data_IF_638091215931
#
_entry.id   IF_638091215931
#
_cell.length_a   1.000
_cell.length_b   1.000
_cell.length_c   1.000
_cell.angle_alpha   90.00
_cell.angle_beta   90.00
_cell.angle_gamma   90.00
#
_symmetry.space_group_name_H-M   'P 1'
#
loop_
_entity.id
_entity.type
_entity.pdbx_description
1 polymer ?
#
# COMPACT_ATOMS: atom_id res chain seq x y z
N UNK A 1 -18.30 2.83 3.33
CA UNK A 1 -16.99 3.17 3.39
C UNK A 1 -16.67 4.42 2.74
N UNK A 2 -15.60 5.25 3.91
CA UNK A 2 -15.25 6.52 3.28
C UNK A 2 -13.58 6.02 3.19
N UNK A 3 -12.64 7.10 2.30
CA UNK A 3 -11.18 7.10 2.01
C UNK A 3 -10.98 8.07 2.30
N UNK A 4 -9.95 8.57 3.58
CA UNK A 4 -9.43 9.63 4.05
C UNK A 4 -7.36 9.22 4.39
N UNK A 5 -7.38 10.69 4.63
CA UNK A 5 -5.77 10.46 4.88
C UNK A 5 -5.70 10.06 6.63
N UNK A 6 -4.62 9.02 6.33
CA UNK A 6 -4.33 8.83 8.51
C UNK A 6 -3.22 9.56 8.43
N UNK A 7 -3.69 10.64 8.85
CA UNK A 7 -2.47 11.49 9.68
C UNK A 7 -2.06 10.98 10.88
N UNK A 8 -3.03 11.11 12.07
CA UNK A 8 -2.84 10.54 13.77
C UNK A 8 -1.99 9.44 13.54
N UNK A 9 -1.04 9.09 13.02
CA UNK A 9 -0.22 7.48 13.61
C UNK A 9 -0.50 6.74 15.05
N UNK A 10 -1.29 5.71 15.10
CA UNK A 10 -2.00 5.23 16.40
C UNK A 10 -1.03 4.05 15.98
N UNK A 11 0.22 3.81 17.09
CA UNK A 11 0.64 2.32 16.95
C UNK A 11 0.23 1.67 17.28
N UNK A 12 -0.71 0.98 18.09
CA UNK A 12 -1.52 -0.33 18.33
C UNK A 12 -1.85 -0.70 16.89
N UNK A 13 -2.84 0.17 16.36
CA UNK A 13 -3.87 0.01 15.06
C UNK A 13 -2.76 -0.35 14.44
N UNK A 14 -1.71 0.50 14.03
CA UNK A 14 -1.21 -0.12 12.71
C UNK A 14 -0.05 -1.13 12.75
N UNK A 15 -0.30 -1.63 14.11
CA UNK A 15 0.68 -3.04 14.39
C UNK A 15 -0.14 -4.30 14.66
N UNK A 16 -1.41 -3.52 14.85
CA UNK A 16 -2.39 -4.82 14.72
C UNK A 16 -2.67 -4.92 13.07
N UNK A 17 -2.98 -3.86 12.44
CA UNK A 17 -3.24 -4.35 11.00
C UNK A 17 -2.01 -5.19 10.13
N UNK A 18 -1.07 -4.35 10.41
CA UNK A 18 0.69 -5.69 9.92
C UNK A 18 0.33 -6.74 10.41
N UNK A 19 0.76 -6.99 11.20
CA UNK A 19 0.44 -8.22 12.24
C UNK A 19 -0.72 -9.02 11.83
N UNK A 20 -1.80 -8.59 11.43
CA UNK A 20 -2.88 -9.28 10.97
C UNK A 20 -2.88 -9.76 9.45
N UNK A 21 -2.04 -8.85 9.12
CA UNK A 21 -1.73 -9.25 7.24
C UNK A 21 -0.58 -9.96 7.09
N UNK A 22 0.15 -10.16 7.97
CA UNK A 22 1.59 -11.47 8.14
C UNK A 22 2.67 -10.62 7.62
N UNK A 23 2.77 -9.15 8.06
CA UNK A 23 4.06 -8.17 7.76
C UNK A 23 4.64 -8.11 8.94
N UNK A 24 5.05 -9.07 9.55
CA UNK A 24 5.71 -8.81 10.72
C UNK A 24 7.09 -8.12 11.04
N UNK A 25 7.82 -8.35 9.51
CA UNK A 25 9.20 -7.74 9.77
C UNK A 25 9.01 -6.14 9.57
N UNK A 26 8.10 -5.56 9.51
CA UNK A 26 7.79 -4.00 9.66
C UNK A 26 7.23 -4.15 11.35
N UNK A 27 6.78 -4.84 11.78
CA UNK A 27 6.24 -5.10 13.33
C UNK A 27 7.68 -5.04 14.05
N UNK A 28 8.79 -6.03 13.81
CA UNK A 28 9.96 -5.88 14.86
C UNK A 28 10.51 -4.49 14.56
N UNK A 29 10.19 -3.10 13.83
CA UNK A 29 10.47 -2.22 14.14
C UNK A 29 9.53 -1.23 14.49
N UNK A 30 8.87 -0.62 15.00
CA UNK A 30 7.99 0.20 15.37
C UNK A 30 8.55 1.41 14.63
N UNK A 31 9.24 1.89 15.39
CA UNK A 31 9.87 3.04 15.13
C UNK A 31 10.65 3.75 13.82
N UNK A 32 10.83 2.64 13.47
CA UNK A 32 11.38 2.87 11.68
C UNK A 32 9.70 2.57 11.18
N UNK A 33 9.13 2.22 11.35
CA UNK A 33 7.80 2.21 10.29
C UNK A 33 6.86 3.43 10.74
N UNK A 34 6.72 4.08 11.58
CA UNK A 34 6.40 4.73 12.20
C UNK A 34 7.16 6.48 11.08
N UNK A 35 8.03 6.59 11.33
CA UNK A 35 9.10 7.59 10.96
C UNK A 35 8.83 7.24 8.74
N UNK A 36 8.75 5.94 8.36
CA UNK A 36 8.40 5.45 7.04
C UNK A 36 7.19 6.05 7.22
N UNK A 37 5.94 6.35 8.04
CA UNK A 37 4.63 6.82 7.89
C UNK A 37 4.71 8.03 7.64
N UNK A 38 5.40 8.77 8.36
CA UNK A 38 6.00 10.08 8.28
C UNK A 38 6.67 10.68 7.27
N UNK A 39 7.55 10.20 6.91
CA UNK A 39 8.24 10.17 5.51
C UNK A 39 7.70 10.20 4.10
N UNK A 40 5.99 8.94 4.11
CA UNK A 40 5.54 8.95 3.13
C UNK A 40 5.11 9.89 2.54
N UNK A 41 4.96 9.91 1.59
CA UNK A 41 4.11 10.76 -0.30
C UNK A 41 2.85 10.92 0.31
N UNK A 42 2.25 10.27 0.58
CA UNK A 42 0.11 9.85 1.60
C UNK A 42 0.25 8.28 1.89
N UNK A 43 -0.85 8.89 3.18
CA UNK A 43 -1.33 7.69 3.46
C UNK A 43 -2.43 7.73 3.72
N UNK A 44 -3.31 6.92 3.10
CA UNK A 44 -4.80 6.86 2.71
C UNK A 44 -5.67 5.48 3.52
N UNK A 45 -6.57 5.95 4.10
CA UNK A 45 -7.22 4.68 4.68
C UNK A 45 -8.73 4.59 4.64
N UNK A 46 -8.94 3.36 4.74
CA UNK A 46 -10.58 3.10 4.40
C UNK A 46 -11.03 2.70 5.80
N UNK A 47 -12.12 3.54 5.77
CA UNK A 47 -12.89 3.50 7.27
C UNK A 47 -14.35 2.97 6.80
N UNK A 48 -14.89 2.22 8.21
CA UNK A 48 -16.84 1.94 8.19
C UNK A 48 -17.01 2.42 9.17
N UNK A 49 -17.89 2.92 9.74
CA UNK A 49 -18.38 3.52 10.93
C UNK A 49 -17.46 3.63 12.13
N UNK A 50 -16.53 4.42 11.37
CA UNK A 50 -14.87 4.76 12.60
C UNK A 50 -14.23 3.49 12.77
N UNK A 51 -14.08 2.56 12.00
CA UNK A 51 -13.46 1.47 12.62
C UNK A 51 -12.24 1.76 11.06
N UNK A 52 -11.12 1.57 10.99
CA UNK A 52 -10.46 1.35 9.93
C UNK A 52 -10.72 -0.16 10.00
N UNK A 53 -10.60 -0.01 8.04
CA UNK A 53 -10.78 -1.40 7.31
C UNK A 53 -9.06 -1.35 6.80
N UNK A 54 -8.29 -0.49 6.46
CA UNK A 54 -7.32 -1.03 5.64
C UNK A 54 -6.37 0.44 5.20
N UNK A 55 -5.27 0.24 4.77
CA UNK A 55 -4.42 1.37 4.49
C UNK A 55 -4.12 1.61 3.06
N UNK A 56 -3.63 1.97 2.55
CA UNK A 56 -2.35 2.49 1.35
C UNK A 56 -1.61 2.93 1.55
N UNK A 57 -0.02 3.09 1.51
CA UNK A 57 1.40 3.90 1.58
C UNK A 57 1.95 3.96 0.45
N UNK A 58 2.33 4.94 0.22
CA UNK A 58 2.53 5.60 -1.13
C UNK A 58 4.09 6.57 -0.63
N UNK A 59 5.10 6.70 -1.64
CA UNK A 59 6.31 7.28 -1.37
C UNK A 59 6.83 7.25 -3.13
N UNK A 60 7.58 8.55 -2.95
CA UNK A 60 8.65 8.87 -4.73
C UNK A 60 7.89 10.61 -4.12
N UNK A 61 8.42 10.75 -5.65
CA UNK A 61 8.03 12.47 -5.67
C UNK A 61 7.14 13.29 -5.89
N UNK A 62 5.86 11.65 -6.28
CA UNK A 62 4.56 12.37 -6.54
C UNK A 62 4.39 13.54 -7.91
N UNK A 63 5.50 12.99 -8.78
CA UNK A 63 5.19 14.61 -10.46
C UNK A 63 5.78 13.59 -11.19
N UNK A 64 7.10 12.24 -10.70
CA UNK A 64 7.40 11.65 -12.01
C UNK A 64 7.53 9.79 -11.58
N UNK A 65 7.42 9.61 -10.24
CA UNK A 65 7.29 8.35 -9.34
C UNK A 65 6.41 8.57 -8.54
N UNK A 66 5.62 7.35 -8.56
CA UNK A 66 4.87 7.13 -6.94
C UNK A 66 5.03 5.45 -6.86
N UNK A 67 5.53 5.10 -5.76
CA UNK A 67 5.66 3.85 -5.45
C UNK A 67 4.66 3.13 -4.43
N UNK A 68 3.70 2.34 -4.62
CA UNK A 68 2.79 2.23 -3.60
C UNK A 68 3.41 0.84 -2.84
N UNK A 69 4.05 0.86 -1.22
CA UNK A 69 4.49 0.76 -0.58
C UNK A 69 3.94 -0.30 0.32
N UNK A 70 2.89 -0.13 0.51
CA UNK A 70 2.03 -1.29 1.22
C UNK A 70 0.67 -0.77 0.81
N UNK A 71 -0.40 -2.22 0.54
CA UNK A 71 -1.51 -1.98 0.77
C UNK A 71 -1.92 -2.98 1.57
N UNK A 72 -2.85 -2.65 2.62
CA UNK A 72 -3.10 -3.83 3.89
C UNK A 72 -4.44 -4.27 3.82
N UNK A 73 -5.39 -4.66 3.94
CA UNK A 73 -6.42 -4.88 4.58
C UNK A 73 -6.78 -5.91 5.67
N UNK A 74 -7.60 -5.58 6.88
CA UNK A 74 -7.35 -6.12 7.50
C UNK A 74 -8.01 -8.08 7.34
N UNK A 75 -7.88 -8.73 7.58
CA UNK A 75 -8.44 -10.26 6.57
C UNK A 75 -9.67 -10.34 6.95
N UNK A 76 -10.48 -9.99 8.11
CA UNK A 76 -11.94 -10.37 8.22
C UNK A 76 -12.41 -9.03 7.14
N UNK A 77 -12.23 -7.98 6.47
CA UNK A 77 -11.87 -7.15 6.10
C UNK A 77 -12.18 -7.30 4.60
N UNK A 78 -11.89 -8.21 3.95
CA UNK A 78 -11.54 -8.53 2.43
C UNK A 78 -12.48 -8.76 1.74
N UNK A 79 -12.36 -8.81 0.58
CA UNK A 79 -13.63 -9.10 -0.50
C UNK A 79 -14.65 -8.21 -0.58
N UNK A 80 -14.50 -6.88 -0.09
CA UNK A 80 -15.28 -5.98 0.34
C UNK A 80 -15.36 -5.17 -0.62
N UNK A 81 -14.02 -4.74 -1.25
CA UNK A 81 -13.48 -4.30 -2.10
C UNK A 81 -12.88 -2.99 -1.72
N UNK A 82 -12.14 -3.19 -0.35
CA UNK A 82 -11.48 -2.04 0.37
C UNK A 82 -10.20 -1.89 -0.23
N UNK A 83 -9.42 -3.00 -0.64
CA UNK A 83 -8.33 -2.76 -1.59
C UNK A 83 -8.63 -2.12 -3.15
N UNK A 84 -9.54 -2.33 -3.56
CA UNK A 84 -9.76 -1.73 -4.43
C UNK A 84 -9.76 -0.27 -4.84
N UNK A 85 -10.81 -0.07 -3.85
CA UNK A 85 -11.15 2.01 -3.12
C UNK A 85 -9.84 2.02 -2.86
N UNK A 86 -9.04 1.69 -1.97
CA UNK A 86 -7.86 2.42 -1.57
C UNK A 86 -7.17 2.90 -3.00
N UNK A 87 -6.76 1.70 -3.58
CA UNK A 87 -5.81 1.92 -5.44
C UNK A 87 -6.36 2.82 -5.66
N UNK A 88 -7.55 2.58 -6.06
CA UNK A 88 -8.36 3.74 -6.73
C UNK A 88 -8.40 5.01 -6.59
N UNK A 89 -8.27 5.46 -5.09
CA UNK A 89 -8.09 6.66 -4.41
C UNK A 89 -6.55 6.88 -5.04
N UNK A 90 -5.52 6.30 -4.97
CA UNK A 90 -4.24 6.29 -5.12
C UNK A 90 -4.16 6.70 -6.49
N UNK A 91 -4.61 5.73 -7.58
CA UNK A 91 -4.33 6.08 -8.72
C UNK A 91 -5.26 7.57 -9.50
N UNK A 92 -6.23 7.72 -8.74
CA UNK A 92 -6.90 9.36 -9.08
C UNK A 92 -6.19 10.32 -8.55
N UNK A 93 -5.58 10.46 -7.41
CA UNK A 93 -4.60 11.61 -7.14
C UNK A 93 -3.33 11.67 -7.51
N UNK A 94 -2.80 10.26 -8.37
CA UNK A 94 -1.58 10.66 -8.92
C UNK A 94 -1.94 10.20 -10.24
N UNK A 95 -3.19 10.98 -10.92
CA UNK A 95 -3.23 10.35 -12.51
C UNK A 95 -2.11 10.84 -13.53
N UNK A 96 -1.51 12.12 -13.01
CA UNK A 96 -0.59 12.49 -13.56
C UNK A 96 0.81 12.87 -13.40
N UNK A 97 0.76 11.19 -13.06
CA UNK A 97 2.10 10.81 -12.30
C UNK A 97 2.63 10.40 -13.61
N UNK A 98 4.16 10.24 -14.02
CA UNK A 98 4.47 9.40 -15.19
C UNK A 98 4.69 8.19 -14.95
N UNK A 99 4.94 7.16 -13.44
CA UNK A 99 4.88 5.91 -13.65
C UNK A 99 4.09 5.64 -12.26
N UNK A 100 3.60 4.78 -11.64
CA UNK A 100 3.16 3.91 -10.55
C UNK A 100 3.67 2.33 -10.70
N UNK A 101 4.87 2.64 -9.08
CA UNK A 101 5.00 1.02 -9.25
C UNK A 101 4.81 0.13 -8.03
N UNK A 102 4.96 -0.52 -8.05
CA UNK A 102 4.64 -1.85 -6.66
C UNK A 102 5.02 -2.95 -7.17
N UNK A 103 5.45 -3.47 -5.75
CA UNK A 103 6.17 -5.03 -5.92
C UNK A 103 5.02 -5.84 -4.65
N UNK A 104 4.69 -7.03 -5.43
CA UNK A 104 3.65 -7.78 -4.52
C UNK A 104 4.14 -9.46 -4.65
N UNK A 105 3.12 -10.00 -4.31
CA UNK A 105 3.50 -11.19 -3.77
C UNK A 105 3.27 -11.90 -5.23
N UNK A 106 3.66 -13.26 -5.66
CA UNK A 106 3.49 -13.94 -7.02
C UNK A 106 2.75 -14.91 -6.76
N UNK A 107 1.65 -14.16 -6.81
CA UNK A 107 0.30 -14.93 -7.43
C UNK A 107 -0.61 -14.66 -7.83
N UNK A 108 -1.60 -15.68 -8.88
CA UNK A 108 -2.49 -15.60 -9.60
C UNK A 108 -3.51 -14.40 -9.15
N UNK A 109 -3.73 -14.25 -7.71
CA UNK A 109 -4.86 -13.62 -7.52
C UNK A 109 -3.91 -12.35 -7.55
N UNK A 110 -2.89 -11.92 -7.11
CA UNK A 110 -2.45 -10.00 -6.69
C UNK A 110 -2.34 -9.73 -8.12
N UNK A 111 -1.70 -10.60 -9.00
CA UNK A 111 -1.52 -10.58 -10.49
C UNK A 111 -2.96 -10.11 -11.01
N UNK A 112 -4.04 -10.71 -10.90
CA UNK A 112 -5.21 -10.63 -11.16
C UNK A 112 -5.56 -8.99 -10.98
N UNK A 113 -5.42 -8.94 -9.87
CA UNK A 113 -5.88 -7.82 -8.57
C UNK A 113 -5.29 -6.21 -9.70
N UNK A 114 -3.99 -6.93 -9.91
CA UNK A 114 -3.12 -5.27 -10.30
C UNK A 114 -3.92 -4.79 -11.42
N UNK A 115 -3.71 -5.94 -12.17
CA UNK A 115 -4.31 -6.27 -13.84
C UNK A 115 -5.23 -5.31 -14.11
N UNK A 116 -6.92 -5.58 -13.17
CA UNK A 116 -7.88 -5.01 -13.11
C UNK A 116 -7.78 -3.38 -12.80
N UNK A 117 -6.63 -3.02 -12.38
CA UNK A 117 -6.74 -1.54 -12.29
C UNK A 117 -5.72 -1.04 -13.34
N UNK A 118 -5.03 -2.05 -14.35
CA UNK A 118 -4.67 -1.43 -15.15
C UNK A 118 -3.33 -1.57 -15.33
N UNK A 119 -2.65 -2.16 -14.29
CA UNK A 119 -1.36 -2.54 -14.58
C UNK A 119 -0.57 -3.70 -15.25
N UNK A 120 0.32 -3.73 -15.47
CA UNK A 120 1.20 -4.71 -16.54
C UNK A 120 2.23 -5.09 -15.52
N UNK A 121 2.65 -5.95 -15.45
CA UNK A 121 3.92 -6.51 -14.76
C UNK A 121 5.35 -5.94 -15.64
N UNK A 122 6.18 -5.59 -15.28
CA UNK A 122 7.84 -4.88 -15.51
C UNK A 122 8.34 -5.33 -16.97
N UNK A 123 8.11 -7.15 -16.69
CA UNK A 123 8.62 -7.84 -17.94
C UNK A 123 7.82 -7.74 -19.41
N UNK A 124 6.50 -7.20 -18.94
CA UNK A 124 5.75 -6.89 -20.19
C UNK A 124 5.98 -5.83 -21.14
N UNK A 125 6.61 -4.91 -19.77
CA UNK A 125 6.83 -3.35 -20.34
C UNK A 125 7.92 -3.05 -20.28
N UNK A 126 8.99 -4.44 -20.77
CA UNK A 126 10.61 -4.43 -21.04
C UNK A 126 10.87 -3.78 -20.44
N UNK A 127 11.10 -4.05 -18.72
CA UNK A 127 11.44 -4.02 -17.66
C UNK A 127 11.75 -4.97 -16.84
N UNK A 128 12.50 -4.79 -15.61
CA UNK A 128 12.78 -6.30 -14.71
C UNK A 128 13.24 -5.24 -13.88
N UNK A 129 12.46 -5.46 -12.69
CA UNK A 129 12.59 -5.19 -11.02
C UNK A 129 13.66 -5.85 -10.52
N UNK A 130 14.35 -4.97 -9.38
CA UNK A 130 15.52 -5.68 -8.73
C UNK A 130 15.35 -5.13 -7.24
N UNK A 131 15.59 -5.84 -6.44
CA UNK A 131 15.51 -6.00 -4.60
C UNK A 131 16.50 -5.78 -3.94
N UNK A 132 17.05 -5.38 -2.79
CA UNK A 132 18.16 -5.78 -2.59
C UNK A 132 17.36 -5.20 -0.97
N UNK A 133 17.60 -6.19 0.04
CA UNK A 133 17.26 -6.34 1.22
C UNK A 133 18.37 -5.99 2.76
N UNK A 134 18.56 -4.83 3.24
CA UNK A 134 18.97 -4.75 4.31
C UNK A 134 20.02 -6.02 4.96
N UNK A 135 21.13 -6.14 5.11
CA UNK A 135 21.67 -6.85 5.60
C UNK A 135 21.74 -7.01 7.52
N UNK A 136 21.58 -8.16 7.89
CA UNK A 136 21.95 -8.12 9.28
C UNK A 136 22.92 -7.65 9.97
#
# INVERSE_FOLDING_TARGET
>A
MEIREYTDFDRDEIRRLYERAGWTAYTNNMPALEQGFKNSLSVLAAYENGELLGIVRAVGDGCTVVFVQDILVFPDKRRRGVGTALMKAVLDRYRRVRQIELITDDTPETAAFYRSLGFSELSEAGCLGFVRFAQA
#
